data_IF_196491203424
#
_entry.id   IF_196491203424
#
_cell.length_a   1.000
_cell.length_b   1.000
_cell.length_c   1.000
_cell.angle_alpha   90.00
_cell.angle_beta   90.00
_cell.angle_gamma   90.00
#
_symmetry.space_group_name_H-M   'P 1'
#
loop_
_entity.id
_entity.type
_entity.pdbx_description
1 polymer ?
#
# COMPACT_ATOMS: atom_id res chain seq x y z
N UNK A 1 -3.48 21.00 12.91
CA UNK A 1 -3.40 20.31 11.08
C UNK A 1 -4.31 21.00 10.16
N UNK A 2 -4.15 21.96 8.88
CA UNK A 2 -4.87 22.18 8.36
C UNK A 2 -5.78 20.99 7.83
N UNK A 3 -7.35 21.32 7.55
CA UNK A 3 -8.02 20.15 7.40
C UNK A 3 -7.88 19.42 6.36
N UNK A 4 -7.25 19.87 4.85
CA UNK A 4 -6.43 19.44 3.85
C UNK A 4 -5.55 18.17 4.19
N UNK A 5 -4.57 18.97 5.13
CA UNK A 5 -3.75 18.01 6.02
C UNK A 5 -4.37 16.68 6.30
N UNK A 6 -4.93 16.53 7.26
CA UNK A 6 -5.65 15.47 7.66
C UNK A 6 -6.67 14.96 6.90
N UNK A 7 -7.27 15.38 6.17
CA UNK A 7 -8.33 14.78 4.54
C UNK A 7 -6.58 13.68 3.62
N UNK A 8 -6.29 14.29 3.55
CA UNK A 8 -5.10 13.65 2.83
C UNK A 8 -4.22 12.74 3.39
N UNK A 9 -4.64 12.50 4.50
CA UNK A 9 -3.52 11.41 5.77
C UNK A 9 -4.53 10.39 5.83
N UNK A 10 -5.62 10.92 6.04
CA UNK A 10 -6.85 9.46 5.90
C UNK A 10 -6.59 9.12 4.71
N UNK A 11 -6.60 9.78 3.74
CA UNK A 11 -6.54 9.33 2.26
C UNK A 11 -5.63 8.47 1.88
N UNK A 12 -4.41 8.32 2.30
CA UNK A 12 -3.02 7.50 2.60
C UNK A 12 -3.25 6.38 3.15
N UNK A 13 -3.64 6.44 4.61
CA UNK A 13 -4.16 5.51 5.08
C UNK A 13 -5.21 4.75 4.57
N UNK A 14 -6.51 4.91 4.14
CA UNK A 14 -7.15 4.29 3.45
C UNK A 14 -6.66 3.58 2.13
N UNK A 15 -5.73 4.36 1.30
CA UNK A 15 -5.73 3.77 0.21
C UNK A 15 -4.14 2.97 0.46
N UNK A 16 -3.37 2.62 1.56
CA UNK A 16 -2.66 1.99 1.94
C UNK A 16 -3.43 0.51 2.89
N UNK A 17 -4.56 0.77 3.55
CA UNK A 17 -5.08 -0.21 3.96
C UNK A 17 -5.42 -1.11 2.33
N UNK A 18 -6.41 -0.11 1.91
CA UNK A 18 -6.71 -1.59 0.35
C UNK A 18 -5.39 -2.19 -0.40
N UNK A 19 -4.56 -1.28 -0.73
CA UNK A 19 -3.17 -1.90 -1.49
C UNK A 19 -2.75 -2.51 -0.74
N UNK A 20 -2.38 -2.95 0.97
CA UNK A 20 -2.21 -3.97 1.92
C UNK A 20 -3.02 -5.17 1.86
N UNK A 21 -4.46 -5.26 1.40
CA UNK A 21 -5.29 -6.36 1.62
C UNK A 21 -4.91 -7.11 0.45
N UNK A 22 -3.85 -7.02 -1.10
CA UNK A 22 -2.90 -7.76 -1.41
C UNK A 22 -2.91 -8.93 -1.26
N UNK A 23 -2.05 -8.63 0.02
CA UNK A 23 -1.38 -9.99 0.39
C UNK A 23 -2.19 -10.83 1.41
N UNK A 24 -3.03 -10.72 2.27
CA UNK A 24 -3.44 -11.34 2.86
C UNK A 24 -4.75 -11.77 1.95
N UNK A 25 -5.45 -11.49 0.67
CA UNK A 25 -6.48 -11.75 0.18
C UNK A 25 -5.86 -13.28 -0.58
N UNK A 26 -4.71 -13.15 -1.19
CA UNK A 26 -3.86 -13.88 -1.53
C UNK A 26 -3.50 -15.37 -0.71
N UNK A 27 -3.03 -15.17 0.00
CA UNK A 27 -2.97 -16.04 1.05
C UNK A 27 -4.07 -16.77 1.75
N UNK A 28 -5.50 -16.35 2.23
CA UNK A 28 -6.84 -16.96 2.20
C UNK A 28 -7.10 -17.99 1.18
N UNK A 29 -6.67 -17.06 -0.21
CA UNK A 29 -7.02 -18.08 -1.78
C UNK A 29 -6.27 -19.23 -1.44
N UNK A 30 -4.80 -19.02 -1.21
CA UNK A 30 -3.88 -20.20 -1.76
C UNK A 30 -4.43 -21.09 -0.65
N UNK A 31 -4.84 -20.70 1.07
CA UNK A 31 -4.47 -21.44 1.92
C UNK A 31 -6.34 -22.49 1.77
N UNK A 32 -7.15 -21.45 1.31
CA UNK A 32 -8.91 -21.84 2.31
C UNK A 32 -9.39 -22.22 0.48
N UNK A 33 -9.60 -21.18 0.23
CA UNK A 33 -10.72 -21.26 -1.15
C UNK A 33 -10.27 -21.87 -2.63
N UNK A 34 -8.80 -22.05 -2.88
CA UNK A 34 -8.33 -22.58 -3.91
C UNK A 34 -8.49 -23.89 -3.77
N UNK A 35 -8.75 -24.84 -2.26
CA UNK A 35 -9.61 -26.26 -2.08
C UNK A 35 -11.09 -26.34 -2.55
N UNK A 36 -11.61 -24.95 -2.34
CA UNK A 36 -12.94 -25.40 -2.52
C UNK A 36 -13.50 -26.06 -3.94
N UNK A 37 -14.43 -26.75 -4.74
CA UNK A 37 -14.99 -27.58 -5.73
C UNK A 37 -15.21 -25.96 -6.25
N UNK A 38 -15.11 -26.13 -7.48
CA UNK A 38 -15.01 -24.97 -8.63
C UNK A 38 -16.35 -24.25 -9.05
N UNK A 39 -17.11 -25.01 -8.80
CA UNK A 39 -19.14 -24.87 -8.49
C UNK A 39 -19.20 -24.20 -7.19
N UNK A 40 -18.43 -24.19 -6.11
CA UNK A 40 -18.41 -22.94 -5.09
C UNK A 40 -19.19 -21.75 -5.22
N UNK A 41 -20.70 -21.62 -4.44
CA UNK A 41 -20.66 -19.65 -4.47
C UNK A 41 -19.29 -18.84 -4.07
N UNK A 42 -18.56 -19.43 -2.49
CA UNK A 42 -18.01 -18.79 -2.31
C UNK A 42 -16.56 -18.85 -2.98
N UNK A 43 -16.51 -19.62 -3.44
CA UNK A 43 -14.98 -19.88 -4.60
C UNK A 43 -14.95 -18.53 -5.20
N UNK A 44 -16.58 -18.36 -6.22
CA UNK A 44 -17.31 -17.09 -7.30
C UNK A 44 -17.28 -16.33 -6.97
N UNK A 45 -17.47 -15.50 -5.59
CA UNK A 45 -17.74 -14.61 -4.66
C UNK A 45 -15.92 -13.85 -4.51
N UNK A 46 -15.43 -14.93 -3.83
CA UNK A 46 -14.30 -14.87 -3.70
C UNK A 46 -13.00 -14.27 -4.53
N UNK A 47 -13.17 -15.12 -5.20
CA UNK A 47 -13.03 -14.96 -7.24
C UNK A 47 -12.73 -13.73 -7.91
N UNK A 48 -13.90 -12.95 -7.65
CA UNK A 48 -14.67 -11.44 -7.83
C UNK A 48 -13.41 -10.34 -7.03
N UNK A 49 -13.75 -10.61 -5.67
CA UNK A 49 -12.90 -9.93 -4.83
C UNK A 49 -11.62 -9.66 -5.15
N UNK A 50 -10.85 -11.29 -4.78
CA UNK A 50 -9.60 -10.94 -5.32
C UNK A 50 -9.21 -10.55 -6.33
N UNK A 51 -10.34 -10.87 -7.72
CA UNK A 51 -9.16 -10.37 -8.93
C UNK A 51 -9.77 -8.65 -8.99
N UNK A 52 -10.47 -7.68 -8.10
CA UNK A 52 -10.64 -6.11 -7.89
C UNK A 52 -9.17 -6.24 -7.11
N UNK A 53 -9.51 -6.56 -6.12
CA UNK A 53 -8.11 -5.83 -4.91
C UNK A 53 -6.40 -6.35 -5.79
N UNK A 54 -6.32 -7.61 -6.58
CA UNK A 54 -5.17 -8.07 -7.03
C UNK A 54 -5.13 -6.94 -8.25
N UNK A 55 -5.92 -6.84 -9.12
CA UNK A 55 -6.22 -6.22 -10.73
C UNK A 55 -5.51 -4.81 -10.33
N UNK A 56 -6.17 -4.16 -9.34
CA UNK A 56 -6.14 -3.30 -8.84
C UNK A 56 -5.32 -2.55 -8.36
N UNK A 57 -4.61 -3.22 -7.55
CA UNK A 57 -3.53 -3.22 -6.62
C UNK A 57 -2.50 -1.66 -7.19
N UNK A 58 -2.18 -2.06 -8.18
CA UNK A 58 -1.28 -0.54 -8.91
C UNK A 58 -1.44 0.51 -8.88
N UNK A 59 -3.45 0.48 -9.26
CA UNK A 59 -3.85 1.87 -9.23
C UNK A 59 -4.26 2.43 -7.70
N UNK A 60 -4.44 1.42 -6.62
CA UNK A 60 -4.50 1.96 -5.00
C UNK A 60 -2.99 2.43 -5.06
N UNK A 61 -2.15 1.77 -5.42
CA UNK A 61 -0.65 2.27 -4.95
C UNK A 61 -0.20 3.73 -5.58
N UNK A 62 -0.37 3.72 -6.81
CA UNK A 62 -0.29 4.92 -7.48
C UNK A 62 -1.03 6.34 -6.55
N UNK A 63 -2.77 6.10 -6.61
CA UNK A 63 -2.99 6.85 -6.05
C UNK A 63 -2.55 7.08 -4.69
N UNK A 64 -2.48 5.95 -3.93
CA UNK A 64 -1.80 6.45 -2.39
C UNK A 64 -0.48 7.07 -2.18
N UNK A 65 0.12 7.09 -3.40
CA UNK A 65 1.57 7.54 -3.54
C UNK A 65 1.55 9.23 -3.96
N UNK A 66 0.25 9.67 -5.28
CA UNK A 66 -0.21 10.70 -4.94
C UNK A 66 -0.39 11.54 -4.22
N UNK A 67 -1.66 11.15 -3.41
CA UNK A 67 -2.22 11.51 -1.96
C UNK A 67 -1.22 11.98 -1.06
N UNK A 68 0.50 10.96 -1.02
CA UNK A 68 1.34 10.96 -0.56
C UNK A 68 2.04 12.43 -0.59
N UNK A 69 2.05 12.54 -2.19
CA UNK A 69 2.91 14.07 -2.57
C UNK A 69 2.47 14.84 -2.25
N UNK A 70 1.06 14.94 -2.35
CA UNK A 70 0.09 16.38 -2.14
C UNK A 70 -0.07 16.61 -0.33
N UNK A 71 -0.16 15.32 0.34
CA UNK A 71 0.12 15.61 1.98
C UNK A 71 1.89 16.25 2.21
N UNK A 72 2.48 15.69 1.74
CA UNK A 72 3.67 16.33 1.84
C UNK A 72 4.12 17.55 1.39
N UNK A 73 3.32 18.29 0.12
CA UNK A 73 3.49 19.30 -0.32
C UNK A 73 3.00 20.40 0.61
N UNK A 74 1.15 19.69 1.16
CA UNK A 74 0.51 20.67 2.45
C UNK A 74 1.49 20.56 3.50
N UNK A 75 2.26 19.69 4.00
CA UNK A 75 2.96 19.61 4.74
C UNK A 75 3.67 21.07 5.10
N UNK A 76 4.92 21.23 4.29
CA UNK A 76 5.56 21.99 3.40
C UNK A 76 5.54 23.33 3.83
N UNK A 77 4.26 23.72 3.76
CA UNK A 77 3.81 24.60 3.01
C UNK A 77 2.88 25.56 4.60
N UNK A 78 2.47 24.73 5.45
CA UNK A 78 2.09 25.14 6.90
C UNK A 78 2.61 24.79 7.99
N UNK A 79 3.60 23.78 7.96
CA UNK A 79 4.66 23.41 9.27
C UNK A 79 5.95 22.58 8.33
N UNK A 80 6.81 22.30 9.26
CA UNK A 80 8.31 21.57 9.26
C UNK A 80 7.34 20.07 9.68
N UNK A 81 8.29 19.53 8.55
CA UNK A 81 8.26 17.81 8.09
C UNK A 81 9.25 17.41 9.94
N UNK A 82 7.66 16.55 10.20
CA UNK A 82 8.54 15.54 11.20
C UNK A 82 9.54 14.22 10.46
N UNK A 83 10.35 13.89 11.14
CA UNK A 83 11.32 13.02 11.03
C UNK A 83 10.21 11.40 10.37
N UNK A 84 9.56 11.22 11.47
CA UNK A 84 8.73 10.05 11.07
C UNK A 84 8.09 10.11 10.41
N UNK A 85 7.26 11.41 9.81
CA UNK A 85 6.80 11.22 8.15
C UNK A 85 7.64 11.32 7.06
N UNK A 86 8.43 11.77 7.24
CA UNK A 86 9.64 11.75 5.79
C UNK A 86 10.40 10.69 6.18
N UNK A 87 10.15 9.72 6.86
CA UNK A 87 10.88 8.35 6.49
C UNK A 87 9.36 7.51 6.16
N UNK A 88 8.56 7.27 6.95
CA UNK A 88 7.32 6.97 6.19
C UNK A 88 7.17 7.59 4.06
N UNK A 89 7.56 8.92 4.37
CA UNK A 89 7.48 9.06 3.03
C UNK A 89 8.04 8.23 1.59
N UNK A 90 9.12 8.79 1.99
CA UNK A 90 10.42 7.39 1.80
C UNK A 90 10.36 5.98 1.69
N UNK A 91 10.25 5.59 2.67
CA UNK A 91 9.68 3.61 2.56
C UNK A 91 8.59 3.90 1.57
N UNK A 92 7.28 4.96 1.52
CA UNK A 92 6.50 4.72 0.58
C UNK A 92 6.72 4.85 -0.89
N UNK A 93 7.45 6.06 -1.30
CA UNK A 93 8.43 6.19 -2.64
C UNK A 93 9.24 5.20 -3.18
N UNK A 94 10.13 4.50 -2.17
CA UNK A 94 10.73 4.06 -2.62
C UNK A 94 10.22 2.35 -2.90
N UNK A 95 8.87 1.92 -2.01
CA UNK A 95 7.98 0.72 -2.08
C UNK A 95 6.98 1.12 -3.39
N UNK A 96 6.49 2.03 -3.82
CA UNK A 96 5.76 2.35 -5.31
C UNK A 96 6.83 2.48 -6.14
N UNK A 97 7.93 3.08 -6.29
CA UNK A 97 8.95 2.95 -7.28
C UNK A 97 9.19 1.21 -7.74
N UNK A 98 9.03 0.91 -6.78
CA UNK A 98 9.92 -0.74 -6.77
C UNK A 98 8.66 -1.57 -7.33
N UNK A 99 7.14 -1.06 -6.89
CA UNK A 99 6.25 -2.08 -7.58
C UNK A 99 6.44 -1.88 -9.33
N UNK A 100 6.48 -0.36 -9.76
CA UNK A 100 6.77 -0.20 -10.62
C UNK A 100 7.78 -0.93 -11.95
N UNK A 101 9.07 -1.25 -10.90
CA UNK A 101 9.78 -1.61 -11.41
C UNK A 101 9.64 -3.05 -12.08
N UNK A 102 8.94 -3.87 -10.59
CA UNK A 102 8.61 -5.06 -11.08
C UNK A 102 7.62 -5.63 -11.92
N UNK A 103 7.12 -4.52 -12.09
CA UNK A 103 6.03 -4.36 -13.89
C UNK A 103 6.71 -4.44 -14.53
N UNK A 104 7.35 -3.39 -14.82
CA UNK A 104 7.45 -2.45 -16.34
C UNK A 104 9.22 -3.31 -16.51
N UNK A 105 10.23 -3.65 -15.92
CA UNK A 105 11.39 -3.45 -15.86
C UNK A 105 11.83 -5.16 -15.92
N UNK A 106 11.14 -6.01 -14.62
CA UNK A 106 11.06 -7.16 -14.46
C UNK A 106 10.15 -8.03 -14.79
N UNK A 107 8.95 -7.58 -15.67
CA UNK A 107 7.35 -8.10 -16.41
C UNK A 107 7.35 -8.88 -15.68
N UNK A 108 7.10 -8.83 -14.56
CA UNK A 108 6.30 -10.11 -13.06
C UNK A 108 7.10 -10.92 -13.11
N UNK A 109 8.62 -11.25 -13.76
CA UNK A 109 9.14 -12.32 -13.31
C UNK A 109 9.85 -12.02 -11.45
N UNK A 110 9.90 -13.27 -10.78
CA UNK A 110 10.17 -13.29 -9.02
C UNK A 110 11.75 -13.23 -9.48
N UNK A 111 12.09 -12.19 -8.49
CA UNK A 111 13.65 -12.00 -8.05
C UNK A 111 13.85 -11.31 -6.71
N UNK A 112 14.79 -11.43 -6.12
CA UNK A 112 15.32 -10.51 -4.90
C UNK A 112 14.61 -9.19 -4.88
N UNK A 113 14.25 -8.42 -5.98
CA UNK A 113 13.16 -7.85 -6.41
C UNK A 113 12.18 -7.62 -5.32
N UNK A 114 11.54 -8.90 -5.32
CA UNK A 114 10.07 -8.99 -4.81
C UNK A 114 10.49 -9.28 -3.03
N UNK A 115 11.26 -9.59 -2.38
CA UNK A 115 11.26 -9.65 -1.15
C UNK A 115 11.85 -8.17 -0.57
N UNK A 116 12.67 -7.69 -1.20
CA UNK A 116 12.87 -6.47 -0.69
C UNK A 116 11.70 -5.59 -0.67
N UNK A 117 10.81 -5.50 -2.20
CA UNK A 117 9.54 -5.14 -1.98
C UNK A 117 8.66 -4.92 -1.12
N UNK A 118 8.40 -6.56 -0.71
CA UNK A 118 7.61 -6.82 0.30
C UNK A 118 7.93 -6.34 1.76
N UNK A 119 9.75 -6.56 2.13
CA UNK A 119 10.40 -6.09 3.75
C UNK A 119 9.85 -3.95 4.04
N UNK A 120 10.58 -3.63 2.52
CA UNK A 120 9.90 -2.04 2.49
C UNK A 120 9.08 -1.98 2.81
N UNK A 121 7.60 -2.73 2.34
CA UNK A 121 6.35 -2.91 2.92
C UNK A 121 5.74 -3.08 4.01
N UNK A 122 6.86 -3.87 4.91
CA UNK A 122 6.53 -4.22 5.98
C UNK A 122 7.30 -2.47 7.17
N UNK A 123 8.53 -2.31 6.69
CA UNK A 123 8.92 -1.37 7.69
C UNK A 123 8.10 -0.17 7.27
N UNK A 124 7.67 0.50 6.32
CA UNK A 124 6.21 1.12 6.05
C UNK A 124 5.43 1.38 6.71
N UNK A 125 4.80 0.09 6.70
CA UNK A 125 3.59 0.08 8.16
C UNK A 125 3.90 0.43 9.50
N UNK A 126 5.34 -0.32 9.91
CA UNK A 126 5.56 -0.29 11.34
C UNK A 126 5.84 1.63 11.36
N UNK A 127 6.76 2.14 10.28
CA UNK A 127 6.88 3.83 9.96
C UNK A 127 6.12 4.38 10.09
N UNK A 128 4.49 4.23 9.34
CA UNK A 128 3.48 4.70 9.49
C UNK A 128 2.55 4.74 10.56
N UNK A 129 3.06 3.17 11.16
CA UNK A 129 2.12 3.00 12.91
C UNK A 129 2.87 4.02 13.83
N UNK A 130 4.20 4.51 13.89
CA UNK A 130 4.97 5.05 14.81
C UNK A 130 4.72 7.08 14.45
N UNK A 131 4.51 6.86 12.79
CA UNK A 131 3.96 8.00 12.50
C UNK A 131 2.61 8.45 13.02
N UNK A 132 1.74 7.66 13.02
CA UNK A 132 0.29 7.99 14.04
C UNK A 132 0.45 7.99 15.17
N UNK A 133 0.98 7.86 16.15
CA UNK A 133 1.41 7.15 17.19
C UNK A 133 1.97 8.72 17.69
N UNK A 134 3.11 8.97 17.16
CA UNK A 134 3.54 10.46 17.30
C UNK A 134 2.64 11.17 17.24
N UNK A 135 1.68 11.65 16.74
CA UNK A 135 0.76 12.89 16.44
C UNK A 135 1.02 13.56 15.30
N UNK A 136 1.81 12.60 14.63
CA UNK A 136 2.65 13.20 13.09
C UNK A 136 3.64 14.28 13.45
N UNK A 137 4.59 13.96 14.39
CA UNK A 137 5.63 14.96 15.50
C UNK A 137 6.99 14.26 15.00
#
# INVERSE_FOLDING_TARGET
MSLLGNIFGWLIVAGLAVTLLNYPIKVIYRKKIARLPKDSVLRRRYGLVQRFVVQYHRFFAGFTTVAMIVHLVIQLQYRWLSWTGLVTAILMLCNGFLGGYGHYIKRKKKSAWLYIHRTIAVLMIAALAVHLATGGR
#
